data_IF_683680874031
#
_entry.id   IF_683680874031
#
_cell.length_a   1.000
_cell.length_b   1.000
_cell.length_c   1.000
_cell.angle_alpha   90.00
_cell.angle_beta   90.00
_cell.angle_gamma   90.00
#
_symmetry.space_group_name_H-M   'P 1'
#
loop_
_entity.id
_entity.type
_entity.pdbx_description
1 polymer ?
#
# COMPACT_ATOMS: atom_id res chain seq x y z
N UNK A 1 -46.38 -1.84 49.50
CA UNK A 1 -44.68 -2.65 49.76
C UNK A 1 -43.70 -1.62 48.72
N UNK A 2 -42.92 -0.39 49.46
CA UNK A 2 -41.88 -0.19 48.42
C UNK A 2 -41.25 -0.77 47.37
N UNK A 3 -41.88 -0.12 46.17
CA UNK A 3 -40.34 -0.58 44.87
C UNK A 3 -39.46 0.89 45.37
N UNK A 4 -38.48 0.80 45.86
CA UNK A 4 -37.28 1.23 45.94
C UNK A 4 -36.81 1.40 44.69
N UNK A 5 -37.08 2.09 43.81
CA UNK A 5 -36.25 3.16 42.67
C UNK A 5 -34.82 3.53 43.08
N UNK A 6 -33.84 2.41 42.33
CA UNK A 6 -32.65 2.76 42.74
C UNK A 6 -32.31 4.55 42.02
N UNK A 7 -31.61 5.38 43.00
CA UNK A 7 -31.05 6.87 42.35
C UNK A 7 -30.53 6.92 41.38
N UNK A 8 -31.13 7.50 40.38
CA UNK A 8 -30.67 7.65 38.66
C UNK A 8 -29.28 8.82 39.37
N UNK A 9 -28.13 7.27 38.94
CA UNK A 9 -27.19 8.01 38.88
C UNK A 9 -27.02 9.48 37.62
N UNK A 10 -25.96 10.19 38.73
CA UNK A 10 -25.95 11.76 37.70
C UNK A 10 -25.09 11.55 36.68
N UNK A 11 -24.39 12.07 35.28
CA UNK A 11 -23.85 12.46 34.31
C UNK A 11 -22.26 12.39 35.32
N UNK A 12 -21.95 12.76 36.34
CA UNK A 12 -20.95 13.39 37.63
C UNK A 12 -20.50 11.68 37.58
N UNK A 13 -21.70 10.93 38.24
CA UNK A 13 -21.19 9.87 39.09
C UNK A 13 -20.92 8.71 38.02
N UNK A 14 -21.77 8.74 36.81
CA UNK A 14 -21.17 7.94 35.53
C UNK A 14 -19.97 8.42 35.46
N UNK A 15 -19.63 9.67 34.96
CA UNK A 15 -18.18 10.21 34.39
C UNK A 15 -17.06 9.29 35.39
N UNK A 16 -17.25 9.30 36.82
CA UNK A 16 -16.51 9.01 38.11
C UNK A 16 -16.05 7.58 38.10
N UNK A 17 -16.97 6.82 37.42
CA UNK A 17 -17.34 5.21 37.36
C UNK A 17 -16.64 5.09 36.37
N UNK A 18 -16.72 5.38 34.96
CA UNK A 18 -16.42 5.56 33.73
C UNK A 18 -14.68 5.25 33.43
N UNK A 19 -14.01 6.60 33.88
CA UNK A 19 -12.64 6.98 33.57
C UNK A 19 -11.66 6.00 33.95
N UNK A 20 -11.75 5.17 35.52
CA UNK A 20 -10.85 4.26 35.79
C UNK A 20 -11.29 3.11 35.12
N UNK A 21 -11.84 2.30 34.52
CA UNK A 21 -12.63 1.64 33.85
C UNK A 21 -12.18 1.84 32.43
N UNK A 22 -11.92 3.05 31.46
CA UNK A 22 -11.33 3.78 30.30
C UNK A 22 -10.00 3.09 30.82
N UNK A 23 -8.96 3.80 31.61
CA UNK A 23 -8.11 3.61 31.73
C UNK A 23 -7.18 2.17 31.53
N UNK A 24 -8.24 1.40 32.70
CA UNK A 24 -8.17 0.01 33.06
C UNK A 24 -8.28 -0.73 31.46
N UNK A 25 -9.13 -0.38 30.61
CA UNK A 25 -9.52 -0.93 28.80
C UNK A 25 -8.30 -0.61 28.10
N UNK A 26 -7.94 1.00 28.59
CA UNK A 26 -7.07 1.34 27.77
C UNK A 26 -5.15 0.42 27.94
N UNK A 27 -5.17 -0.07 28.74
CA UNK A 27 -4.31 -0.69 29.47
C UNK A 27 -3.58 -2.39 29.16
N UNK A 28 -5.01 -2.45 28.65
CA UNK A 28 -5.43 -3.80 27.90
C UNK A 28 -5.09 -4.53 26.55
N UNK A 29 -5.65 -3.17 25.77
CA UNK A 29 -5.04 -3.22 24.46
C UNK A 29 -4.38 -2.13 23.97
N UNK A 30 -3.36 -2.82 22.79
CA UNK A 30 -2.25 -2.21 22.61
C UNK A 30 -2.91 -0.83 21.31
N UNK A 31 -4.29 -1.91 21.13
CA UNK A 31 -4.60 -0.83 20.13
C UNK A 31 -5.95 0.18 20.83
N UNK A 32 -6.22 0.32 22.19
CA UNK A 32 -6.79 1.35 21.98
C UNK A 32 -6.55 2.53 21.93
N UNK A 33 -5.69 3.15 21.52
CA UNK A 33 -4.99 4.25 20.97
C UNK A 33 -5.39 4.53 19.66
N UNK A 34 -6.01 3.59 18.77
CA UNK A 34 -6.81 3.60 17.39
C UNK A 34 -7.78 3.78 17.76
N UNK A 35 -8.57 3.63 18.56
CA UNK A 35 -9.91 4.30 18.99
C UNK A 35 -10.34 4.88 19.55
N UNK A 36 -11.38 5.92 17.96
CA UNK A 36 -12.49 6.80 18.58
C UNK A 36 -14.03 7.22 19.01
N UNK A 37 -14.41 7.58 18.80
CA UNK A 37 -15.79 7.94 19.13
C UNK A 37 -16.69 6.52 18.78
N UNK A 38 -16.67 6.67 16.98
CA UNK A 38 -16.91 6.62 15.69
C UNK A 38 -17.24 5.13 15.75
N UNK A 39 -16.52 4.13 15.76
CA UNK A 39 -16.39 2.70 16.19
C UNK A 39 -16.21 2.38 14.39
N UNK A 40 -15.53 2.88 13.67
CA UNK A 40 -14.91 3.13 12.13
C UNK A 40 -14.09 1.99 12.26
N UNK A 41 -14.66 1.15 11.24
CA UNK A 41 -13.98 -0.20 10.05
C UNK A 41 -13.62 0.18 8.99
N UNK A 42 -12.66 -0.35 8.60
CA UNK A 42 -12.24 -0.39 6.67
C UNK A 42 -11.90 -2.14 6.53
N UNK A 43 -13.37 -2.18 5.65
CA UNK A 43 -13.24 -3.48 4.82
C UNK A 43 -12.31 -3.30 3.71
N UNK A 44 -11.25 -4.13 3.51
CA UNK A 44 -10.23 -4.22 2.28
C UNK A 44 -10.56 -5.67 1.72
N UNK A 45 -10.52 -5.78 0.35
CA UNK A 45 -10.51 -7.23 -0.31
C UNK A 45 -9.24 -7.62 -0.63
N UNK A 46 -8.73 -9.16 -0.42
CA UNK A 46 -7.40 -9.94 -0.50
C UNK A 46 -7.02 -9.68 -1.68
N UNK A 47 -5.65 -9.69 -2.06
CA UNK A 47 -5.50 -9.54 -3.66
C UNK A 47 -5.56 -8.49 -4.57
N UNK A 48 -6.39 -7.77 -3.81
CA UNK A 48 -6.48 -6.16 -4.57
C UNK A 48 -5.60 -5.19 -4.16
N UNK A 49 -4.78 -4.22 -5.21
CA UNK A 49 -4.21 -3.10 -5.12
C UNK A 49 -4.56 -1.61 -5.05
N UNK A 50 -3.71 -0.78 -5.15
CA UNK A 50 -4.84 0.92 -5.42
C UNK A 50 -5.45 1.27 -4.79
N UNK A 51 -5.85 0.84 -3.63
CA UNK A 51 -7.48 0.93 -2.65
C UNK A 51 -8.64 0.76 -3.72
N UNK A 52 -8.72 0.24 -4.42
CA UNK A 52 -10.14 -0.19 -5.06
C UNK A 52 -11.13 -1.05 -4.19
N UNK A 53 -12.06 -0.88 -4.39
CA UNK A 53 -13.07 -1.48 -3.23
C UNK A 53 -13.08 -1.76 -1.98
N UNK A 54 -12.21 -0.52 -1.64
CA UNK A 54 -12.03 -0.02 0.03
C UNK A 54 -13.24 0.72 0.51
N UNK A 55 -13.75 0.21 2.10
CA UNK A 55 -15.07 0.86 2.17
C UNK A 55 -14.78 1.16 3.43
N UNK A 56 -14.95 2.29 4.47
CA UNK A 56 -15.06 2.36 5.62
C UNK A 56 -16.68 2.39 6.14
N UNK A 57 -17.10 1.99 7.36
CA UNK A 57 -17.83 1.58 7.86
C UNK A 57 -17.83 1.52 9.64
N UNK A 58 -19.63 2.20 10.01
CA UNK A 58 -19.81 1.90 11.68
C UNK A 58 -20.31 0.97 12.10
N UNK A 59 -21.72 0.42 10.94
CA UNK A 59 -22.05 -0.87 10.88
C UNK A 59 -21.44 -2.39 10.46
N UNK A 60 -21.83 -3.22 11.41
CA UNK A 60 -21.37 -4.62 11.00
C UNK A 60 -22.38 -4.86 9.86
N UNK A 61 -23.42 -4.79 10.00
CA UNK A 61 -24.49 -4.53 9.00
C UNK A 61 -24.16 -4.48 7.38
N UNK A 62 -23.93 -3.08 7.43
CA UNK A 62 -23.02 -2.12 6.14
C UNK A 62 -22.02 -2.87 5.89
N UNK A 63 -21.08 -3.15 6.26
CA UNK A 63 -20.08 -4.42 6.00
C UNK A 63 -20.75 -5.70 6.03
N UNK A 64 -21.17 -5.79 6.33
CA UNK A 64 -21.37 -7.57 5.76
C UNK A 64 -22.35 -7.89 4.53
N UNK A 65 -23.30 -6.53 4.07
CA UNK A 65 -24.10 -6.17 3.03
C UNK A 65 -22.57 -6.13 1.90
N UNK A 66 -21.77 -4.85 2.17
CA UNK A 66 -20.98 -4.47 1.12
C UNK A 66 -20.19 -6.11 0.60
N UNK A 67 -19.73 -6.82 1.26
CA UNK A 67 -18.84 -7.89 0.91
C UNK A 67 -19.68 -9.04 0.61
N UNK A 68 -21.16 -9.09 0.55
CA UNK A 68 -21.87 -9.78 0.12
C UNK A 68 -21.94 -11.35 0.80
N UNK A 69 -22.12 -11.23 2.41
CA UNK A 69 -22.10 -12.21 2.42
C UNK A 69 -23.39 -12.64 2.84
N UNK A 70 -23.39 -14.32 2.66
CA UNK A 70 -24.33 -15.31 2.15
C UNK A 70 -25.02 -15.27 1.16
N UNK A 71 -24.76 -14.48 -0.12
CA UNK A 71 -24.49 -14.38 -1.13
C UNK A 71 -24.03 -15.87 -2.32
N UNK A 72 -24.26 -16.79 -2.64
CA UNK A 72 -23.46 -18.12 -3.39
C UNK A 72 -23.06 -17.52 -4.89
N UNK A 73 -21.83 -18.17 -4.45
CA UNK A 73 -20.71 -17.85 -5.67
C UNK A 73 -19.69 -16.79 -6.24
N UNK A 74 -19.68 -16.12 -5.11
CA UNK A 74 -18.05 -15.12 -4.81
C UNK A 74 -17.45 -15.54 -3.78
N UNK A 75 -16.65 -16.32 -4.28
CA UNK A 75 -15.56 -16.60 -3.24
C UNK A 75 -14.50 -15.22 -3.31
N UNK A 76 -14.15 -14.31 -3.03
CA UNK A 76 -13.44 -13.33 -2.46
C UNK A 76 -13.04 -13.08 -0.91
N UNK A 77 -12.19 -13.14 -0.65
CA UNK A 77 -11.10 -13.23 0.85
C UNK A 77 -11.06 -11.53 1.48
N UNK A 78 -11.55 -11.20 2.39
CA UNK A 78 -11.99 -9.92 2.96
C UNK A 78 -10.85 -9.80 4.10
N UNK A 79 -10.41 -8.70 4.29
CA UNK A 79 -9.96 -8.03 5.99
C UNK A 79 -10.56 -7.24 6.28
N UNK A 80 -11.46 -7.11 7.71
CA UNK A 80 -12.19 -6.72 8.30
C UNK A 80 -11.35 -5.80 9.10
N UNK A 81 -10.85 -4.94 8.99
CA UNK A 81 -9.58 -4.05 10.07
C UNK A 81 -10.06 -2.93 10.90
N UNK A 82 -9.73 -2.60 11.80
CA UNK A 82 -10.00 -1.55 12.75
C UNK A 82 -9.61 -0.66 12.34
N UNK A 83 -10.22 0.42 11.62
CA UNK A 83 -10.08 2.22 11.23
C UNK A 83 -9.36 2.91 12.43
N UNK A 84 -8.07 3.34 12.19
CA UNK A 84 -7.22 4.17 12.99
C UNK A 84 -8.35 5.68 12.76
N UNK A 85 -8.78 6.26 13.83
CA UNK A 85 -9.74 6.94 13.88
C UNK A 85 -8.82 8.74 14.50
N UNK A 86 -7.47 8.26 15.29
CA UNK A 86 -6.63 9.68 15.68
C UNK A 86 -5.47 8.84 14.97
N UNK A 87 -5.19 8.84 13.59
CA UNK A 87 -3.71 9.74 13.41
C UNK A 87 -3.23 10.77 13.31
N UNK A 88 -2.02 10.29 13.39
CA UNK A 88 -1.44 12.21 13.07
C UNK A 88 -1.47 12.92 12.23
N UNK A 89 -1.82 14.04 12.36
CA UNK A 89 -2.79 15.02 10.98
C UNK A 89 -1.51 16.08 10.96
N UNK A 90 -1.04 16.57 9.67
CA UNK A 90 -0.05 17.39 9.16
C UNK A 90 -0.98 18.34 8.50
N UNK A 91 -1.58 19.57 8.91
CA UNK A 91 -1.97 20.55 7.95
C UNK A 91 -3.17 20.06 7.71
N UNK A 92 -4.18 19.57 8.59
CA UNK A 92 -5.79 18.99 8.73
C UNK A 92 -5.60 17.65 7.46
N UNK A 93 -4.28 16.86 7.21
CA UNK A 93 -4.28 16.37 6.51
C UNK A 93 -4.07 14.70 6.78
N UNK A 94 -4.20 13.60 6.37
CA UNK A 94 -4.13 12.31 7.17
C UNK A 94 -2.82 12.16 6.41
N UNK A 95 -2.02 11.10 6.35
CA UNK A 95 -0.90 10.32 5.58
C UNK A 95 -0.34 9.11 6.47
N UNK A 96 0.16 8.51 5.18
CA UNK A 96 0.95 7.41 5.36
C UNK A 96 2.37 7.13 5.32
N UNK A 97 3.35 6.73 5.41
CA UNK A 97 4.97 6.44 5.05
C UNK A 97 4.60 5.53 4.15
N UNK A 98 5.57 5.49 2.95
CA UNK A 98 6.67 4.12 2.28
C UNK A 98 7.68 3.93 2.56
N UNK A 99 7.96 2.78 3.27
CA UNK A 99 9.30 2.81 3.53
C UNK A 99 9.98 1.50 2.35
N UNK A 100 10.99 1.30 2.17
CA UNK A 100 11.44 0.64 0.95
C UNK A 100 12.33 -0.14 2.29
N UNK A 101 11.96 -1.83 1.75
CA UNK A 101 13.04 -3.06 2.56
C UNK A 101 13.17 -3.69 1.88
N UNK A 102 14.66 -4.28 1.74
CA UNK A 102 15.12 -5.28 1.19
C UNK A 102 15.45 -6.60 1.45
N UNK A 103 15.15 -7.69 0.94
CA UNK A 103 15.50 -9.22 1.24
C UNK A 103 16.39 -9.47 0.38
N UNK A 104 17.37 -9.93 0.63
CA UNK A 104 18.70 -10.47 -0.01
C UNK A 104 18.69 -12.00 0.12
N UNK A 105 18.57 -12.75 1.02
CA UNK A 105 18.22 -14.27 1.17
C UNK A 105 17.21 -14.57 2.29
N UNK A 106 16.29 -15.40 2.17
CA UNK A 106 15.25 -16.11 3.11
C UNK A 106 16.20 -16.96 4.10
N UNK A 107 17.55 -17.21 3.82
CA UNK A 107 18.58 -18.07 4.81
C UNK A 107 19.59 -18.38 4.32
N UNK A 108 20.37 -17.49 5.30
CA UNK A 108 19.76 -17.13 6.89
C UNK A 108 19.40 -15.64 6.73
N UNK A 109 18.00 -15.56 6.92
CA UNK A 109 17.11 -14.06 6.42
C UNK A 109 17.99 -12.84 6.61
N UNK A 110 18.19 -12.02 5.61
CA UNK A 110 19.06 -10.95 5.31
C UNK A 110 18.12 -10.00 4.76
N UNK A 111 18.03 -9.16 6.15
CA UNK A 111 16.74 -7.58 5.75
C UNK A 111 17.77 -6.61 5.83
N UNK A 112 17.30 -5.44 4.75
CA UNK A 112 18.07 -4.24 4.59
C UNK A 112 16.87 -3.34 4.59
N UNK A 113 17.20 -1.81 5.12
CA UNK A 113 16.35 -1.36 5.68
C UNK A 113 16.54 0.01 4.77
N UNK A 114 16.31 0.89 4.09
CA UNK A 114 16.40 2.44 3.14
C UNK A 114 16.46 3.47 4.40
N UNK A 115 17.50 4.07 4.46
CA UNK A 115 17.53 5.30 5.66
C UNK A 115 16.44 6.41 5.07
N UNK A 116 16.02 6.48 3.93
CA UNK A 116 14.87 7.39 3.29
C UNK A 116 13.94 6.74 2.92
N UNK A 117 12.73 7.47 2.93
CA UNK A 117 11.60 7.08 3.10
C UNK A 117 10.47 8.32 2.64
N UNK A 118 9.29 8.18 2.08
CA UNK A 118 8.43 9.71 1.57
C UNK A 118 7.00 9.31 2.42
N UNK A 119 6.31 10.51 2.60
CA UNK A 119 4.70 10.33 3.12
C UNK A 119 4.16 11.08 1.91
N UNK A 120 2.87 9.96 1.97
CA UNK A 120 1.81 10.36 0.93
C UNK A 120 0.56 10.75 1.48
N UNK A 121 -0.11 12.16 1.50
CA UNK A 121 -1.26 12.57 2.08
C UNK A 121 -2.55 12.16 1.26
N UNK A 122 -3.31 12.66 2.30
CA UNK A 122 -4.63 12.75 1.58
C UNK A 122 -4.74 14.19 0.76
N UNK A 123 -5.63 14.27 -0.02
CA UNK A 123 -5.63 15.73 -0.63
C UNK A 123 -6.51 16.71 -0.15
N UNK A 124 -7.86 15.71 0.88
CA UNK A 124 -8.99 16.36 1.68
C UNK A 124 -8.53 16.65 3.13
N UNK A 125 -8.75 17.45 4.16
CA UNK A 125 -8.77 17.68 5.30
C UNK A 125 -9.61 16.34 5.98
N UNK A 126 -8.96 16.06 6.77
CA UNK A 126 -9.27 14.84 7.83
C UNK A 126 -10.83 14.99 8.50
N UNK A 127 -11.78 14.24 8.11
CA UNK A 127 -13.00 14.05 8.94
C UNK A 127 -13.58 12.98 9.05
N UNK A 128 -13.80 12.22 10.47
CA UNK A 128 -14.80 11.17 10.01
C UNK A 128 -16.32 11.49 9.72
N UNK A 129 -16.80 12.41 10.05
CA UNK A 129 -18.04 12.60 8.74
C UNK A 129 -19.10 11.93 8.15
N UNK A 130 -17.80 12.17 6.94
CA UNK A 130 -17.87 11.56 5.82
C UNK A 130 -17.44 10.80 5.67
N UNK A 131 -17.53 9.09 6.03
CA UNK A 131 -16.83 7.93 5.48
C UNK A 131 -16.90 7.09 4.00
N UNK A 132 -17.86 8.14 3.03
CA UNK A 132 -18.07 7.90 1.52
C UNK A 132 -16.93 8.87 1.18
N UNK A 133 -15.98 9.80 1.47
CA UNK A 133 -15.43 10.13 1.05
C UNK A 133 -14.05 9.43 0.59
N UNK A 134 -13.60 8.75 -0.20
CA UNK A 134 -12.43 8.07 -0.36
C UNK A 134 -10.97 8.77 -0.23
N UNK A 135 -11.30 10.12 -0.49
CA UNK A 135 -10.34 10.79 -0.65
C UNK A 135 -9.72 11.21 0.43
N UNK A 136 -10.36 11.48 1.63
CA UNK A 136 -10.18 11.42 3.07
C UNK A 136 -9.63 11.00 3.74
N UNK A 137 -9.78 9.12 3.34
CA UNK A 137 -9.38 8.38 4.02
C UNK A 137 -8.46 7.59 3.68
N UNK A 138 -8.19 7.48 2.22
CA UNK A 138 -7.46 6.76 1.36
C UNK A 138 -5.72 7.58 0.73
N UNK A 139 -4.53 7.39 1.18
CA UNK A 139 -3.54 8.16 0.71
C UNK A 139 -3.34 8.11 -0.39
N UNK A 140 -3.43 6.60 -0.47
CA UNK A 140 -3.07 6.34 -2.53
C UNK A 140 -3.33 7.26 -3.34
N UNK A 141 -2.23 8.04 -4.08
CA UNK A 141 -2.35 8.28 -5.32
C UNK A 141 -3.18 8.40 -6.39
N UNK A 142 -3.08 6.74 -6.82
CA UNK A 142 -3.99 6.14 -7.82
C UNK A 142 -5.51 6.66 -7.45
N UNK A 143 -5.93 6.86 -6.52
CA UNK A 143 -7.57 7.47 -5.90
C UNK A 143 -7.25 9.07 -5.77
N UNK A 144 -6.24 9.87 -5.41
CA UNK A 144 -6.07 11.22 -5.24
C UNK A 144 -6.14 11.94 -6.24
N UNK A 145 -5.66 11.08 -7.74
CA UNK A 145 -5.47 11.29 -9.22
C UNK A 145 -6.92 11.43 -9.51
N UNK A 146 -8.21 11.11 -9.23
CA UNK A 146 -9.22 10.94 -9.84
C UNK A 146 -9.97 12.28 -9.22
N UNK A 147 -10.02 13.09 -8.48
CA UNK A 147 -10.69 13.70 -7.67
C UNK A 147 -10.00 15.15 -7.73
N UNK A 148 -9.22 15.27 -8.08
CA UNK A 148 -8.20 16.53 -8.05
C UNK A 148 -7.09 17.05 -9.06
N UNK A 149 -6.81 18.34 -8.91
CA UNK A 149 -6.08 19.06 -9.83
C UNK A 149 -4.50 17.89 -9.53
N UNK A 150 -4.12 17.73 -11.00
CA UNK A 150 -3.08 16.99 -11.06
C UNK A 150 -1.47 17.53 -10.68
N UNK A 151 -1.78 18.62 -11.02
CA UNK A 151 -0.37 20.27 -10.65
C UNK A 151 -0.46 20.29 -9.65
N UNK A 152 -1.58 20.21 -8.99
CA UNK A 152 -1.74 20.39 -7.08
C UNK A 152 -1.14 19.32 -6.32
N UNK A 153 -1.78 18.10 -6.87
CA UNK A 153 -1.55 16.74 -6.63
C UNK A 153 0.71 16.38 -6.38
N UNK A 154 0.67 16.72 -7.16
CA UNK A 154 2.80 16.92 -7.81
C UNK A 154 3.21 17.72 -6.74
N UNK A 155 2.50 18.95 -6.26
CA UNK A 155 3.04 20.10 -5.63
C UNK A 155 3.34 19.15 -4.43
N UNK A 156 1.71 18.86 -3.47
CA UNK A 156 1.38 18.63 -2.18
C UNK A 156 1.18 17.41 -1.50
N UNK A 157 0.81 16.58 -2.57
CA UNK A 157 0.26 14.70 -2.24
C UNK A 157 1.69 14.09 -1.27
N UNK A 158 3.04 14.78 -1.36
CA UNK A 158 4.37 13.85 -0.77
C UNK A 158 5.16 14.82 0.11
N UNK A 159 5.96 14.51 1.34
CA UNK A 159 6.58 14.62 1.40
C UNK A 159 8.04 13.65 1.17
N UNK A 160 9.24 14.75 1.36
CA UNK A 160 10.58 13.58 1.72
C UNK A 160 10.67 13.37 2.86
N UNK A 161 11.81 12.80 3.35
CA UNK A 161 11.85 12.49 5.33
C UNK A 161 12.72 13.60 5.47
N UNK A 162 13.26 13.92 5.27
CA UNK A 162 13.96 15.61 5.08
C UNK A 162 12.78 16.54 5.62
N UNK A 163 12.10 16.85 4.97
CA UNK A 163 10.57 17.77 5.37
C UNK A 163 9.62 17.35 6.83
N UNK A 164 9.92 15.99 6.74
CA UNK A 164 8.98 15.25 7.75
C UNK A 164 9.62 15.13 9.25
N UNK A 165 11.30 15.33 9.34
CA UNK A 165 12.24 15.50 10.16
C UNK A 165 12.23 16.75 10.71
N UNK A 166 11.94 17.69 9.82
CA UNK A 166 12.24 19.33 10.46
C UNK A 166 10.64 19.36 10.78
N UNK A 167 9.90 18.66 9.92
CA UNK A 167 8.50 19.03 10.92
C UNK A 167 8.04 18.20 11.92
N UNK A 168 8.52 17.08 12.51
CA UNK A 168 8.73 16.88 13.70
C UNK A 168 9.75 17.46 14.91
N UNK A 169 10.69 18.22 14.44
CA UNK A 169 11.45 19.29 15.17
C UNK A 169 10.58 20.56 15.18
N UNK A 170 9.85 20.86 14.62
CA UNK A 170 9.03 22.01 14.95
C UNK A 170 7.86 21.71 15.54
N UNK A 171 7.18 20.50 15.85
CA UNK A 171 6.22 20.09 16.30
C UNK A 171 6.56 19.88 17.95
N UNK A 172 7.98 19.50 18.15
CA UNK A 172 8.18 18.78 19.77
C UNK A 172 9.50 19.23 19.69
N UNK A 173 10.15 20.35 18.93
CA UNK A 173 11.56 20.55 19.98
C UNK A 173 12.64 19.89 19.56
N UNK A 174 12.62 18.83 18.97
CA UNK A 174 13.86 17.99 18.77
C UNK A 174 13.33 16.75 17.92
N UNK A 175 14.61 16.20 17.48
CA UNK A 175 14.49 15.11 16.70
C UNK A 175 14.12 13.58 17.18
N UNK A 176 14.19 13.70 18.81
CA UNK A 176 14.15 12.74 19.43
C UNK A 176 13.12 11.49 19.24
N UNK A 177 11.98 11.98 18.91
CA UNK A 177 10.53 11.24 18.36
C UNK A 177 11.03 10.05 17.14
N UNK A 178 11.54 10.88 16.39
CA UNK A 178 12.20 10.24 15.10
C UNK A 178 12.56 9.04 15.30
N UNK A 179 14.17 9.43 15.84
CA UNK A 179 15.15 8.61 16.01
C UNK A 179 14.84 7.79 16.95
N UNK A 180 13.99 7.63 18.58
CA UNK A 180 14.31 6.82 19.55
C UNK A 180 13.02 6.34 19.75
N UNK A 181 11.96 6.66 18.44
CA UNK A 181 10.50 6.05 18.50
C UNK A 181 9.74 5.68 17.24
N UNK A 182 9.89 6.14 15.89
CA UNK A 182 9.42 5.98 14.84
C UNK A 182 10.25 5.27 14.33
N UNK A 183 11.84 5.42 14.20
CA UNK A 183 11.98 4.98 13.32
C UNK A 183 12.94 3.77 13.99
N UNK A 184 13.17 3.75 15.22
CA UNK A 184 13.37 2.04 15.71
C UNK A 184 12.07 1.06 15.58
N UNK A 185 10.78 1.76 15.98
CA UNK A 185 9.77 0.68 15.96
C UNK A 185 9.21 0.16 14.20
N UNK A 186 9.33 1.38 13.07
CA UNK A 186 9.62 0.85 11.61
C UNK A 186 10.41 -0.58 11.42
N UNK A 187 11.47 -0.19 11.41
CA UNK A 187 12.90 -0.96 11.19
C UNK A 187 12.41 -2.78 12.25
N UNK A 188 11.73 -2.45 13.89
CA UNK A 188 11.25 -3.31 14.55
C UNK A 188 10.51 -4.27 13.79
N UNK A 189 9.24 -3.40 13.35
CA UNK A 189 8.07 -4.17 12.71
C UNK A 189 8.64 -4.61 11.07
N UNK A 190 9.04 -3.71 10.18
CA UNK A 190 9.61 -5.03 9.12
C UNK A 190 10.67 -6.01 9.35
N UNK A 191 11.17 -6.31 10.08
CA UNK A 191 11.90 -7.15 10.40
C UNK A 191 10.93 -8.20 10.76
N UNK A 192 10.25 -8.00 11.91
CA UNK A 192 9.54 -9.47 12.78
C UNK A 192 8.08 -9.39 11.20
N UNK A 193 8.11 -8.78 10.78
CA UNK A 193 6.67 -9.20 9.57
C UNK A 193 7.48 -10.33 8.91
N UNK A 194 8.70 -10.32 8.30
CA UNK A 194 9.74 -11.16 7.37
C UNK A 194 10.20 -12.13 8.21
N UNK A 195 10.30 -12.02 9.69
CA UNK A 195 10.79 -13.33 10.38
C UNK A 195 9.72 -14.14 10.45
N UNK A 196 8.45 -13.74 10.79
CA UNK A 196 6.80 -14.59 10.95
C UNK A 196 6.90 -15.44 9.07
N UNK A 197 7.16 -14.96 8.10
CA UNK A 197 6.61 -15.03 6.66
C UNK A 197 8.31 -15.90 6.46
N UNK A 198 9.49 -15.86 6.82
CA UNK A 198 10.62 -16.83 6.43
C UNK A 198 10.11 -18.57 6.56
N UNK A 199 9.53 -19.22 7.57
CA UNK A 199 9.44 -20.64 7.11
C UNK A 199 8.36 -20.68 5.91
N UNK A 200 7.69 -20.13 5.50
CA UNK A 200 6.82 -19.89 5.16
C UNK A 200 7.38 -19.84 3.26
N UNK A 201 8.16 -19.53 3.32
CA UNK A 201 8.97 -19.59 1.49
C UNK A 201 10.40 -20.12 1.50
N UNK A 202 9.82 -20.27 0.20
CA UNK A 202 11.13 -21.24 -0.71
C UNK A 202 12.15 -20.55 -0.69
N UNK A 203 13.50 -20.79 0.06
CA UNK A 203 15.09 -19.71 -0.28
C UNK A 203 15.14 -20.12 -1.66
N UNK A 204 15.08 -19.64 -2.52
CA UNK A 204 16.13 -19.11 -3.58
C UNK A 204 17.55 -18.50 -3.90
N UNK A 205 18.39 -18.77 -3.99
CA UNK A 205 19.76 -18.20 -3.52
C UNK A 205 19.80 -17.47 -4.76
N UNK A 206 20.11 -16.29 -4.69
CA UNK A 206 20.63 -15.46 -5.18
C UNK A 206 19.75 -14.73 -5.82
N UNK A 207 18.48 -14.64 -5.47
CA UNK A 207 17.01 -14.11 -5.65
C UNK A 207 16.99 -13.16 -5.07
N UNK A 208 16.53 -12.01 -5.09
CA UNK A 208 16.28 -10.70 -4.28
C UNK A 208 14.84 -9.74 -4.34
N UNK A 209 14.09 -9.47 -3.25
CA UNK A 209 13.06 -8.56 -3.55
C UNK A 209 13.16 -7.45 -2.66
N UNK A 210 13.00 -6.37 -3.24
CA UNK A 210 12.38 -4.83 -2.46
C UNK A 210 10.43 -4.87 -2.41
N UNK A 211 10.15 -4.88 -0.74
CA UNK A 211 9.13 -4.74 -0.68
C UNK A 211 9.05 -3.09 -0.15
N UNK A 212 7.69 -2.90 -0.58
CA UNK A 212 7.06 -1.58 0.07
C UNK A 212 6.31 -1.13 1.50
N UNK A 213 6.35 -0.62 2.26
CA UNK A 213 5.84 -0.71 3.71
C UNK A 213 5.41 -0.05 3.84
N UNK A 214 4.20 -0.06 4.29
CA UNK A 214 3.09 1.24 4.20
C UNK A 214 2.82 1.79 5.69
N UNK A 215 2.92 2.14 6.55
CA UNK A 215 3.32 2.60 7.92
C UNK A 215 2.18 3.95 8.29
N UNK A 216 1.79 3.82 9.32
CA UNK A 216 0.87 5.07 9.66
C UNK A 216 1.34 5.30 11.20
N UNK A 217 1.15 7.12 11.36
CA UNK A 217 1.27 7.25 13.09
C UNK A 217 0.04 7.62 13.76
N UNK A 218 -0.06 6.54 14.72
CA UNK A 218 -1.34 7.61 15.31
C UNK A 218 -0.93 9.17 15.93
N UNK A 219 -2.04 9.21 16.62
CA UNK A 219 -1.62 10.99 17.60
C UNK A 219 -0.05 11.13 18.17
N UNK A 220 -0.37 9.71 19.19
CA UNK A 220 0.88 9.92 19.88
C UNK A 220 2.62 9.50 19.49
N UNK A 221 2.22 9.29 17.88
CA UNK A 221 3.74 8.72 16.99
C UNK A 221 3.50 7.07 17.56
N UNK A 222 2.74 6.43 17.87
CA UNK A 222 2.99 5.17 17.91
C UNK A 222 2.79 4.88 16.36
N UNK A 223 4.32 3.76 15.98
CA UNK A 223 3.89 3.00 14.62
C UNK A 223 2.77 2.12 14.36
N UNK A 224 2.45 2.04 13.50
CA UNK A 224 1.41 1.04 12.93
C UNK A 224 1.60 0.61 11.38
N UNK A 225 1.97 -0.96 11.04
CA UNK A 225 2.00 -1.68 9.90
C UNK A 225 0.53 -1.58 9.38
N UNK A 226 0.28 -0.95 7.91
CA UNK A 226 -1.30 -0.98 6.76
C UNK A 226 -1.11 -2.62 6.17
N UNK A 227 0.10 -2.23 5.55
CA UNK A 227 0.57 -3.10 4.51
C UNK A 227 1.85 -3.51 3.95
N UNK A 228 2.25 -4.69 3.51
CA UNK A 228 3.09 -5.02 2.39
C UNK A 228 3.15 -5.06 1.23
N UNK A 229 3.81 -4.30 0.59
CA UNK A 229 3.76 -4.60 -0.99
C UNK A 229 5.08 -5.30 -1.46
N UNK A 230 4.88 -6.11 -2.23
CA UNK A 230 5.67 -6.83 -3.35
C UNK A 230 5.47 -5.85 -4.50
N UNK A 231 6.70 -5.77 -5.22
CA UNK A 231 6.99 -5.12 -6.15
C UNK A 231 6.74 -3.13 -6.37
N UNK A 232 7.14 -2.84 -4.89
CA UNK A 232 6.47 -1.23 -4.90
C UNK A 232 6.58 -0.74 -6.20
N UNK A 233 5.65 0.75 -6.37
CA UNK A 233 5.65 1.51 -7.70
C UNK A 233 6.99 2.67 -7.46
N UNK A 234 7.83 1.94 -8.44
CA UNK A 234 9.35 2.80 -8.46
C UNK A 234 9.17 4.25 -9.85
N UNK A 235 7.76 4.49 -9.89
CA UNK A 235 7.25 5.38 -10.92
C UNK A 235 7.71 6.85 -10.36
N UNK A 236 8.18 8.07 -11.45
CA UNK A 236 8.64 8.70 -11.00
C UNK A 236 7.11 9.94 -10.85
N UNK A 237 6.22 9.67 -10.17
CA UNK A 237 5.01 10.50 -10.38
C UNK A 237 5.14 11.99 -9.85
N UNK A 238 5.93 11.95 -9.18
CA UNK A 238 6.45 13.45 -8.41
C UNK A 238 7.81 13.76 -8.37
N UNK A 239 8.17 14.77 -7.72
CA UNK A 239 9.52 15.25 -7.88
C UNK A 239 10.10 14.38 -6.90
N UNK A 240 9.39 14.42 -5.39
CA UNK A 240 10.03 13.35 -4.13
C UNK A 240 10.29 11.88 -5.04
N UNK A 241 9.47 11.00 -5.67
CA UNK A 241 9.71 10.23 -5.76
C UNK A 241 10.55 9.63 -7.02
N UNK A 242 10.41 10.99 -7.97
CA UNK A 242 11.32 10.46 -8.99
C UNK A 242 13.37 10.78 -8.55
N UNK A 243 13.42 11.39 -7.30
CA UNK A 243 14.51 11.33 -6.70
C UNK A 243 15.01 10.46 -6.12
N UNK A 244 14.21 9.81 -5.36
CA UNK A 244 14.39 8.82 -4.34
C UNK A 244 14.16 7.27 -5.15
N UNK A 245 13.01 7.16 -5.87
CA UNK A 245 13.40 5.93 -6.79
C UNK A 245 14.75 5.68 -7.68
N UNK A 246 15.04 6.94 -8.05
CA UNK A 246 16.65 6.49 -8.85
C UNK A 246 17.52 6.41 -7.83
N UNK A 247 17.31 6.94 -6.66
CA UNK A 247 18.38 7.09 -5.45
C UNK A 247 18.76 5.11 -5.05
N UNK A 248 17.07 4.63 -4.48
CA UNK A 248 16.93 3.50 -4.60
C UNK A 248 17.57 2.45 -4.89
N UNK A 249 17.11 2.47 -6.42
CA UNK A 249 17.29 1.68 -7.28
C UNK A 249 19.09 1.71 -7.56
N UNK A 250 19.65 2.99 -8.10
CA UNK A 250 21.01 2.73 -7.57
C UNK A 250 21.71 1.84 -6.52
N UNK A 251 21.53 2.58 -5.40
CA UNK A 251 21.61 1.50 -3.87
C UNK A 251 22.06 0.20 -4.06
N UNK A 252 20.39 -0.09 -4.33
CA UNK A 252 20.21 -1.63 -4.80
C UNK A 252 21.26 -2.08 -5.56
N UNK A 253 21.98 -1.81 -6.35
CA UNK A 253 22.86 -2.15 -7.31
C UNK A 253 24.22 -2.27 -6.30
N UNK A 254 24.45 -1.69 -5.58
CA UNK A 254 25.47 -1.94 -4.44
C UNK A 254 25.27 -3.05 -3.53
N UNK A 255 24.21 -3.36 -3.14
CA UNK A 255 23.62 -4.42 -2.12
C UNK A 255 23.75 -5.87 -2.76
N UNK A 256 23.32 -5.95 -4.04
CA UNK A 256 22.78 -6.86 -4.76
C UNK A 256 24.64 -7.65 -5.49
N UNK A 257 25.00 -6.56 -5.55
CA UNK A 257 26.05 -6.56 -6.85
C UNK A 257 27.57 -6.80 -5.52
N UNK A 258 27.73 -5.12 -5.50
CA UNK A 258 28.81 -5.06 -5.28
C UNK A 258 29.36 -5.71 -4.04
N UNK A 259 28.21 -5.60 -2.60
CA UNK A 259 28.25 -6.30 -1.03
C UNK A 259 28.25 -7.61 -1.30
N UNK A 260 27.55 -8.37 -2.16
CA UNK A 260 27.62 -10.01 -2.37
C UNK A 260 29.01 -9.99 -2.71
N UNK A 261 29.74 -9.31 -3.88
CA UNK A 261 30.92 -9.90 -3.97
C UNK A 261 31.92 -9.41 -3.36
N UNK A 262 31.89 -8.41 -2.25
CA UNK A 262 33.08 -7.89 -1.32
C UNK A 262 32.77 -8.54 -0.33
N UNK A 263 31.33 -9.57 0.41
CA UNK A 263 30.75 -10.56 1.31
C UNK A 263 31.76 -12.15 1.06
N UNK A 264 31.68 -12.49 -0.31
CA UNK A 264 32.48 -13.53 -0.71
C UNK A 264 34.13 -13.92 -0.66
N UNK A 265 34.41 -12.14 -0.75
CA UNK A 265 36.04 -11.93 -0.88
C UNK A 265 36.54 -11.55 0.43
N UNK A 266 35.71 -10.98 1.75
CA UNK A 266 36.60 -10.98 3.14
C UNK A 266 37.14 -12.21 3.43
N UNK A 267 37.13 -13.47 2.85
CA UNK A 267 38.10 -14.34 3.65
C UNK A 267 39.65 -13.59 4.05
N UNK A 268 39.72 -12.49 2.42
CA UNK A 268 40.62 -11.85 2.72
C UNK A 268 41.04 -10.79 3.76
N UNK A 269 41.69 -10.56 4.76
CA UNK A 269 41.32 -9.62 6.20
C UNK A 269 41.38 -7.95 5.55
N UNK A 270 41.28 -7.73 5.15
CA UNK A 270 41.73 -6.48 4.27
C UNK A 270 41.02 -5.54 3.52
N UNK A 271 39.41 -5.83 3.19
CA UNK A 271 38.66 -5.09 2.68
C UNK A 271 37.69 -3.70 3.61
N UNK A 272 38.01 -2.88 2.94
CA UNK A 272 37.13 -1.63 3.44
C UNK A 272 36.11 -2.00 3.40
N UNK A 273 34.83 -0.85 4.29
CA UNK A 273 33.50 -0.89 4.27
C UNK A 273 32.93 -0.93 3.23
N UNK A 274 32.78 -1.79 2.45
CA UNK A 274 31.58 -1.74 1.50
C UNK A 274 30.74 -0.64 1.21
N UNK A 275 30.35 -0.29 0.27
CA UNK A 275 29.52 0.91 0.17
C UNK A 275 28.20 0.39 -0.01
N UNK A 276 26.89 0.78 0.94
CA UNK A 276 25.99 -0.18 0.64
C UNK A 276 24.57 1.03 0.67
N UNK A 277 25.55 2.38 0.18
CA UNK A 277 24.69 3.58 -0.59
C UNK A 277 23.84 3.98 1.07
N UNK A 278 22.21 4.04 0.96
CA UNK A 278 21.42 4.53 2.01
C UNK A 278 20.92 3.26 2.56
N UNK A 279 20.89 1.73 2.05
CA UNK A 279 20.85 0.14 2.61
C UNK A 279 21.45 0.47 3.39
N UNK A 280 20.69 -0.18 5.00
CA UNK A 280 21.37 -0.37 6.24
C UNK A 280 21.02 -2.05 6.45
N UNK A 281 21.78 -2.80 6.38
CA UNK A 281 21.47 -4.38 7.29
C UNK A 281 20.93 -3.91 8.56
N UNK A 282 19.75 -4.31 8.70
CA UNK A 282 18.87 -4.18 10.01
C UNK A 282 18.55 -5.53 10.76
N UNK A 283 18.64 -6.93 9.80
CA UNK A 283 18.75 -7.94 10.47
C UNK A 283 19.36 -9.12 9.73
N UNK A 284 20.25 -9.72 10.18
CA UNK A 284 20.91 -11.22 9.81
C UNK A 284 20.75 -12.04 10.46
N UNK A 285 20.02 -13.18 9.90
CA UNK A 285 19.75 -14.72 10.74
C UNK A 285 21.57 -15.35 10.86
N UNK A 286 21.23 -15.75 12.17
CA UNK A 286 22.44 -16.59 13.13
C UNK A 286 22.93 -17.67 12.37
N UNK A 287 21.73 -18.16 12.10
CA UNK A 287 21.91 -19.88 11.18
C UNK A 287 20.83 -19.94 10.25
N UNK A 288 21.14 -21.25 9.08
CA UNK A 288 20.70 -21.31 8.05
C UNK A 288 19.31 -22.13 8.76
N UNK A 289 18.29 -22.15 8.84
CA UNK A 289 16.82 -22.50 8.93
C UNK A 289 16.76 -24.08 7.81
N UNK A 290 17.00 -25.17 8.37
CA UNK A 290 17.00 -26.18 7.62
C UNK A 290 15.70 -27.10 7.44
N UNK A 291 15.12 -26.59 8.53
CA UNK A 291 13.14 -27.09 7.80
C UNK A 291 12.43 -26.34 8.85
N UNK A 292 11.20 -25.91 8.40
CA UNK A 292 10.10 -24.80 8.70
C UNK A 292 9.97 -24.94 10.20
N UNK A 293 10.32 -23.50 10.96
CA UNK A 293 9.68 -23.96 12.50
C UNK A 293 8.21 -24.29 12.32
N UNK A 294 7.24 -23.89 11.62
CA UNK A 294 6.28 -24.17 11.39
C UNK A 294 6.32 -25.94 11.34
N UNK A 295 6.91 -26.83 10.90
CA UNK A 295 7.35 -27.84 10.74
C UNK A 295 6.84 -28.77 12.46
N UNK A 296 7.20 -27.76 13.52
CA UNK A 296 7.34 -27.88 14.99
C UNK A 296 5.91 -27.15 15.49
N UNK A 297 5.26 -28.06 14.71
CA UNK A 297 3.10 -28.20 15.66
C UNK A 297 2.86 -27.10 16.52
N UNK A 298 3.11 -25.83 16.13
CA UNK A 298 2.23 -24.63 17.00
C UNK A 298 1.17 -24.51 15.83
N UNK A 299 0.24 -25.56 15.57
CA UNK A 299 -0.82 -25.04 15.43
C UNK A 299 -1.53 -23.81 15.66
N UNK A 300 -1.27 -22.67 14.80
CA UNK A 300 -2.16 -21.71 15.30
C UNK A 300 -3.75 -21.08 14.76
N UNK A 301 -4.31 -21.84 15.81
CA UNK A 301 -5.89 -22.08 15.98
C UNK A 301 -6.10 -21.02 16.77
N UNK A 302 -7.39 -20.35 15.98
CA UNK A 302 -8.11 -19.13 16.50
C UNK A 302 -8.61 -19.75 18.39
N UNK A 303 -8.61 -19.54 19.02
CA UNK A 303 -9.19 -20.12 20.25
C UNK A 303 -10.58 -18.85 20.00
N UNK A 304 -11.90 -19.10 19.53
CA UNK A 304 -12.77 -18.19 19.16
C UNK A 304 -13.73 -19.32 18.92
N UNK A 305 -15.00 -18.53 19.66
CA UNK A 305 -16.56 -18.95 19.46
C UNK A 305 -16.73 -18.98 18.13
N UNK A 306 -17.21 -19.71 17.10
CA UNK A 306 -17.45 -19.36 15.85
C UNK A 306 -19.28 -18.17 16.40
N UNK A 307 -19.25 -17.32 15.50
CA UNK A 307 -20.09 -16.45 15.93
C UNK A 307 -21.28 -16.60 14.76
N UNK A 308 -22.23 -17.59 15.15
CA UNK A 308 -22.70 -17.68 13.90
C UNK A 308 -23.91 -16.53 13.74
N UNK A 309 -24.27 -15.90 12.78
CA UNK A 309 -24.64 -14.84 12.52
C UNK A 309 -25.94 -15.47 11.46
N UNK A 310 -26.90 -16.06 12.24
CA UNK A 310 -28.13 -16.55 11.92
C UNK A 310 -29.21 -16.14 11.67
N UNK A 311 -29.32 -14.51 12.22
CA UNK A 311 -29.92 -13.82 11.70
C UNK A 311 -29.28 -12.00 11.41
N UNK A 312 -30.05 -11.37 10.54
CA UNK A 312 -29.48 -10.04 10.54
C UNK A 312 -29.17 -9.60 11.73
N UNK A 313 -28.31 -9.05 11.90
CA UNK A 313 -28.37 -8.39 13.47
C UNK A 313 -29.01 -7.01 13.89
N UNK A 314 -29.91 -8.14 14.67
CA UNK A 314 -30.89 -6.70 15.08
C UNK A 314 -30.84 -5.89 15.93
N UNK A 315 -29.41 -6.37 16.20
CA UNK A 315 -29.15 -5.32 17.73
C UNK A 315 -28.49 -4.02 17.15
N UNK A 316 -29.87 -3.37 18.07
CA UNK A 316 -29.77 -2.00 17.81
C UNK A 316 -28.25 -1.39 18.31
N UNK A 317 -26.90 -1.04 17.56
CA UNK A 317 -26.31 0.17 18.31
C UNK A 317 -27.32 0.97 18.61
N UNK A 318 -26.69 1.15 20.57
CA UNK A 318 -27.35 2.49 21.08
C UNK A 318 -27.08 3.44 20.23
N UNK A 319 -27.88 3.78 19.38
CA UNK A 319 -27.47 5.58 18.91
C UNK A 319 -28.21 6.20 19.94
N UNK A 320 -27.45 7.48 20.93
CA UNK A 320 -28.30 8.11 21.70
C UNK A 320 -29.08 9.41 20.36
N UNK A 321 -30.05 8.91 20.27
CA UNK A 321 -30.78 10.08 19.29
C UNK A 321 -30.92 10.96 20.14
N UNK A 322 -30.38 12.55 19.89
CA UNK A 322 -31.19 13.58 19.93
C UNK A 322 -32.66 13.92 18.94
N UNK A 323 -33.32 13.90 19.46
CA UNK A 323 -34.89 13.92 19.18
C UNK A 323 -34.99 14.72 17.86
N UNK A 324 -35.53 13.98 16.96
CA UNK A 324 -35.34 14.03 15.56
C UNK A 324 -36.69 13.39 14.47
N UNK A 325 -38.10 13.80 14.99
CA UNK A 325 -38.79 13.06 14.02
C UNK A 325 -39.22 13.70 12.67
N UNK A 326 -38.31 13.31 12.00
CA UNK A 326 -39.04 14.02 10.27
C UNK A 326 -37.95 13.27 9.37
N UNK A 327 -37.20 11.75 10.13
CA UNK A 327 -35.72 11.56 8.70
C UNK A 327 -36.19 10.35 8.31
N UNK A 328 -37.54 9.26 8.19
CA UNK A 328 -37.55 7.69 7.69
C UNK A 328 -38.59 8.41 6.10
N UNK A 329 -39.31 9.26 6.15
CA UNK A 329 -39.73 9.76 4.48
C UNK A 329 -38.55 10.04 3.63
N UNK A 330 -37.73 11.12 3.97
CA UNK A 330 -36.96 11.64 2.95
C UNK A 330 -35.60 10.51 2.81
N UNK A 331 -35.63 9.65 3.69
CA UNK A 331 -34.21 8.60 3.35
C UNK A 331 -34.97 7.60 2.40
N UNK A 332 -36.14 6.91 2.10
CA UNK A 332 -36.29 6.54 1.15
C UNK A 332 -36.41 6.76 -0.43
N UNK A 333 -36.78 7.87 -0.37
CA UNK A 333 -36.57 9.10 -1.67
C UNK A 333 -35.31 8.80 -2.12
N UNK A 334 -34.78 9.41 -0.85
CA UNK A 334 -32.83 9.72 -1.35
C UNK A 334 -32.39 8.91 -1.56
N UNK A 335 -32.71 7.23 -0.92
CA UNK A 335 -32.16 5.79 -1.84
C UNK A 335 -32.41 5.16 -3.25
N UNK A 336 -33.50 5.94 -3.38
CA UNK A 336 -34.40 5.50 -4.75
C UNK A 336 -33.31 6.50 -5.92
N UNK A 337 -33.06 8.11 -5.42
CA UNK A 337 -32.71 9.01 -6.03
C UNK A 337 -31.53 8.73 -6.24
N UNK A 338 -30.16 7.29 -5.34
CA UNK A 338 -29.24 7.23 -5.61
C UNK A 338 -29.02 5.88 -5.92
N UNK A 339 -29.66 5.17 -6.02
CA UNK A 339 -30.14 3.89 -6.88
C UNK A 339 -29.39 4.57 -8.13
N UNK A 340 -30.54 5.58 -9.00
CA UNK A 340 -30.94 5.52 -9.93
C UNK A 340 -29.38 6.38 -10.63
N UNK A 341 -29.20 6.95 -9.53
CA UNK A 341 -27.93 7.39 -10.35
C UNK A 341 -27.07 6.77 -10.39
N UNK A 342 -26.58 5.78 -9.83
CA UNK A 342 -25.70 4.74 -9.60
C UNK A 342 -25.74 3.54 -10.97
N UNK A 343 -27.39 3.21 -11.18
CA UNK A 343 -27.30 2.79 -12.71
C UNK A 343 -27.04 3.70 -13.58
N UNK A 344 -27.17 4.81 -14.01
CA UNK A 344 -27.03 5.70 -14.83
C UNK A 344 -25.79 6.06 -15.38
N UNK A 345 -24.64 5.84 -13.91
CA UNK A 345 -23.37 5.87 -13.77
C UNK A 345 -22.48 4.83 -14.25
N UNK A 346 -23.25 3.41 -13.73
CA UNK A 346 -22.94 2.41 -14.59
C UNK A 346 -23.18 2.07 -15.98
N UNK A 347 -23.95 2.55 -16.17
CA UNK A 347 -24.49 2.54 -17.63
C UNK A 347 -23.93 3.64 -19.09
N UNK A 348 -23.51 4.59 -18.20
CA UNK A 348 -22.31 5.53 -18.71
C UNK A 348 -20.69 4.45 -18.79
N UNK A 349 -20.66 3.97 -17.96
CA UNK A 349 -18.98 3.34 -17.34
C UNK A 349 -18.95 1.94 -18.87
N UNK A 350 -19.74 1.47 -18.83
CA UNK A 350 -20.07 0.42 -19.59
C UNK A 350 -19.97 0.74 -20.90
N UNK A 351 -21.09 2.46 -21.91
CA UNK A 351 -20.32 2.58 -22.95
C UNK A 351 -19.18 3.04 -22.48
N UNK A 352 -18.48 4.41 -22.27
CA UNK A 352 -17.18 4.64 -22.10
C UNK A 352 -15.94 3.15 -21.96
N UNK A 353 -16.28 2.20 -21.44
CA UNK A 353 -15.66 0.73 -21.95
C UNK A 353 -15.27 0.24 -23.05
N UNK A 354 -17.07 0.48 -23.94
CA UNK A 354 -17.30 0.08 -24.81
C UNK A 354 -16.54 0.52 -26.16
N UNK A 355 -16.33 1.95 -26.12
CA UNK A 355 -15.76 3.46 -26.28
C UNK A 355 -14.09 2.88 -26.53
N UNK A 356 -13.54 2.96 -25.53
CA UNK A 356 -12.26 2.61 -25.08
C UNK A 356 -11.47 1.42 -25.94
N UNK A 357 -12.51 0.10 -25.94
CA UNK A 357 -12.36 -1.18 -26.46
C UNK A 357 -12.31 -0.72 -28.36
N UNK A 358 -13.30 0.16 -28.80
CA UNK A 358 -13.09 0.20 -30.36
C UNK A 358 -12.14 1.32 -30.52
N UNK A 359 -11.60 2.40 -29.63
CA UNK A 359 -10.16 2.98 -29.75
C UNK A 359 -9.16 2.18 -29.62
N UNK A 360 -8.82 1.12 -28.57
CA UNK A 360 -7.86 0.41 -28.56
C UNK A 360 -7.64 -0.62 -30.08
N UNK A 361 -8.42 -1.19 -30.46
CA UNK A 361 -8.79 -2.10 -31.93
C UNK A 361 -8.92 -1.01 -33.02
N UNK A 362 -8.41 -0.16 -32.92
CA UNK A 362 -7.98 1.07 -34.08
C UNK A 362 -6.90 0.71 -34.07
N UNK A 363 -6.23 1.38 -32.87
CA UNK A 363 -4.61 2.23 -32.35
C UNK A 363 -3.76 0.22 -32.58
N UNK A 364 -4.53 -0.91 -32.57
CA UNK A 364 -3.74 -2.22 -32.56
C UNK A 364 -4.09 -2.03 -34.10
N UNK A 365 -4.68 -2.05 -34.92
CA UNK A 365 -4.82 -2.12 -36.48
C UNK A 365 -3.77 -1.14 -37.24
N UNK A 366 -3.48 0.09 -36.51
CA UNK A 366 -2.65 1.02 -36.76
C UNK A 366 -1.22 0.89 -36.74
N UNK A 367 -1.14 -0.06 -35.32
CA UNK A 367 0.72 -0.43 -35.12
C UNK A 367 0.42 -1.47 -35.97
N UNK A 368 -0.19 -2.37 -36.21
CA UNK A 368 -0.03 -3.69 -37.08
C UNK A 368 0.60 -3.02 -38.60
N UNK A 369 -0.35 -2.34 -39.22
CA UNK A 369 0.03 -1.59 -40.46
C UNK A 369 1.33 -0.71 -40.31
N UNK A 370 1.81 -0.29 -39.57
CA UNK A 370 2.96 0.47 -39.10
C UNK A 370 4.29 -1.04 -39.19
N UNK A 371 3.67 -1.63 -38.36
CA UNK A 371 5.01 -2.61 -38.36
C UNK A 371 5.36 -3.30 -39.94
N UNK A 372 4.14 -3.89 -40.29
CA UNK A 372 3.84 -4.27 -41.75
C UNK A 372 4.97 -3.13 -42.78
N UNK A 373 4.58 -1.60 -42.42
CA UNK A 373 5.37 -1.06 -43.08
C UNK A 373 6.92 -0.74 -43.60
N UNK A 374 7.57 -1.26 -41.99
CA UNK A 374 8.78 -1.44 -41.15
C UNK A 374 9.54 -2.69 -41.84
N UNK A 375 8.78 -3.65 -41.83
CA UNK A 375 9.16 -5.47 -42.64
C UNK A 375 9.63 -5.04 -43.87
N UNK A 376 8.55 -4.37 -44.74
CA UNK A 376 8.49 -3.83 -45.92
C UNK A 376 10.24 -3.08 -46.26
N UNK A 377 10.31 -2.11 -45.92
CA UNK A 377 11.05 -0.90 -45.77
C UNK A 377 12.56 -1.51 -45.58
N UNK A 378 12.48 -2.49 -44.86
CA UNK A 378 13.91 -3.31 -44.11
C UNK A 378 14.26 -4.21 -45.29
N UNK A 379 13.12 -4.77 -45.90
CA UNK A 379 13.23 -6.17 -47.15
C UNK A 379 13.61 -5.31 -48.29
N UNK A 380 13.41 -4.00 -48.21
CA UNK A 380 14.03 -3.28 -49.46
C UNK A 380 15.28 -3.09 -49.31
N UNK A 381 15.72 -2.29 -48.40
CA UNK A 381 17.12 -2.14 -47.88
C UNK A 381 17.82 -3.10 -48.19
N UNK A 382 17.88 -4.45 -47.84
CA UNK A 382 18.70 -5.85 -47.93
C UNK A 382 18.73 -5.95 -49.52
N UNK A 383 17.73 -5.81 -50.22
CA UNK A 383 17.65 -6.05 -51.69
C UNK A 383 18.81 -4.77 -52.21
N UNK A 384 19.07 -3.79 -52.13
CA UNK A 384 19.81 -2.87 -52.19
C UNK A 384 20.76 -3.15 -52.35
N UNK A 385 21.29 -3.79 -50.75
CA UNK A 385 22.51 -4.16 -50.17
C UNK A 385 23.04 -4.67 -51.16
N UNK A 386 22.28 -6.24 -51.11
CA UNK A 386 22.53 -7.54 -52.24
C UNK A 386 22.89 -6.65 -53.88
N UNK A 387 22.43 -5.75 -54.18
CA UNK A 387 22.68 -5.42 -55.80
C UNK A 387 24.13 -4.44 -55.62
N UNK A 388 23.79 -3.73 -54.98
CA UNK A 388 25.15 -3.31 -54.44
C UNK A 388 26.67 -4.21 -54.41
N UNK A 389 26.46 -4.94 -53.80
CA UNK A 389 27.30 -6.22 -53.53
C UNK A 389 27.94 -6.88 -54.42
N UNK A 390 26.46 -7.44 -55.12
CA UNK A 390 26.78 -8.03 -56.86
C UNK A 390 27.55 -6.55 -58.12
N UNK A 391 27.28 -5.70 -57.87
CA UNK A 391 27.97 -4.99 -58.56
C UNK A 391 29.03 -4.62 -58.33
N UNK A 392 29.29 -4.48 -57.29
CA UNK A 392 30.93 -4.25 -57.11
C UNK A 392 31.84 -5.56 -57.15
N UNK A 393 31.42 -7.11 -56.70
CA UNK A 393 31.65 -8.08 -56.87
C UNK A 393 31.90 -8.46 -58.93
N UNK A 394 31.36 -7.55 -59.85
CA UNK A 394 31.21 -7.54 -61.16
C UNK A 394 32.50 -6.98 -61.28
N UNK A 395 32.63 -5.73 -61.12
CA UNK A 395 33.59 -4.40 -61.00
C UNK A 395 35.18 -5.21 -60.36
N UNK A 396 35.05 -5.93 -59.87
CA UNK A 396 36.20 -6.60 -59.21
C UNK A 396 36.48 -7.84 -60.58
N UNK A 397 35.26 -8.27 -60.85
CA UNK A 397 36.14 -9.62 -62.08
C UNK A 397 36.28 -8.70 -63.37
N UNK A 398 35.59 -7.53 -63.87
CA UNK A 398 36.20 -6.80 -64.69
C UNK A 398 37.66 -6.24 -64.50
N UNK A 399 37.58 -5.88 -63.71
CA UNK A 399 39.31 -5.46 -63.08
C UNK A 399 40.69 -6.54 -63.20
N UNK A 400 39.81 -7.65 -62.83
CA UNK A 400 40.78 -8.86 -62.79
C UNK A 400 40.91 -9.40 -63.92
N UNK A 401 40.46 -9.27 -64.83
CA UNK A 401 40.04 -9.63 -66.45
C UNK A 401 41.12 -8.79 -67.02
N UNK A 402 41.03 -7.42 -66.75
CA UNK A 402 41.60 -6.40 -67.46
C UNK A 402 43.33 -6.44 -67.18
N UNK A 403 43.36 -7.26 -65.79
CA UNK A 403 45.21 -6.96 -65.42
C UNK A 403 45.55 -8.53 -65.91
N UNK A 404 44.77 -9.62 -66.82
CA UNK A 404 45.09 -10.60 -67.04
C UNK A 404 45.55 -10.70 -68.48
N UNK A 405 44.94 -9.45 -69.35
CA UNK A 405 45.06 -8.91 -70.72
C UNK A 405 46.42 -8.15 -70.54
#
# INVERSE_FOLDING_TARGET
GLTRKLPRKTDGDLKAMAEPLLAALRGMSVQACLNGLDNVWIVKPAGKSRGRDIMCAKSINKMLDYIGYGVAGKEMHWVVQKYMENPYIINGRKFDIRQWVLVTDWNPLSVWFYDESYLRFSMSDYDLKDLENVLVHLCNNSIQKEGEDAERIKRESMWDLATFKQHIVDATGSLDVWENKILPRMRDISRWALMCAQDMLENRKNSCEVYGYDFMLDSDFNVWLLEVNASPDMSASTEVTEKLTYMVLNDLVKVIIDHKDWSRSRKDHRADKCDTGLWRLIHKGDTEVTFPVSAFGCKLELQGKEIAITAKYTGSVPTYTIDGSTRETRSKKLLEQQADKLRQEEERKTEEAAERKKEARRLAKQAKREQQRQQEAQRQMLLQQQQQQQQQQQQQQQQQQQQQQ
#
